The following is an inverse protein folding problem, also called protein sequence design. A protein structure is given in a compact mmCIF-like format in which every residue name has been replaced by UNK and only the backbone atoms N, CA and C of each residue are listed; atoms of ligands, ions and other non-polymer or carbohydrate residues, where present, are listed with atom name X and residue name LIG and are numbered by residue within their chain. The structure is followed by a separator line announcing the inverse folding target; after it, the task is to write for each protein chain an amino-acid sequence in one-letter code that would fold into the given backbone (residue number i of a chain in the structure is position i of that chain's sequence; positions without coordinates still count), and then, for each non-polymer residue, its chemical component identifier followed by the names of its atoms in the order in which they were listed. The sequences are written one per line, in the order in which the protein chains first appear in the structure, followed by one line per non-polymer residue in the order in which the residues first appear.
data_IF_299502067889
#
_entry.id   IF_299502067889
#
_cell.length_a   1.000
_cell.length_b   1.000
_cell.length_c   1.000
_cell.angle_alpha   90.00
_cell.angle_beta   90.00
_cell.angle_gamma   90.00
#
_symmetry.space_group_name_H-M   'P 1'
#
loop_
_entity.id
_entity.type
_entity.pdbx_description
1 polymer ?
#
# COMPACT_ATOMS: atom_id res chain seq x y z
N UNK A 1 10.91 26.93 17.52
CA UNK A 1 10.11 25.42 17.13
C UNK A 1 10.00 25.34 15.57
N UNK A 2 10.42 24.57 14.85
CA UNK A 2 10.25 24.56 13.35
C UNK A 2 8.66 24.38 13.16
N UNK A 3 7.87 25.10 12.54
CA UNK A 3 6.46 25.04 12.31
C UNK A 3 5.84 23.75 11.96
N UNK A 4 5.80 22.52 12.69
CA UNK A 4 5.19 21.37 12.20
C UNK A 4 4.29 21.77 10.82
N UNK A 5 5.19 21.42 9.74
CA UNK A 5 4.58 21.58 8.26
C UNK A 5 2.82 20.98 8.40
N UNK A 6 2.19 21.35 8.54
CA UNK A 6 0.78 20.91 8.65
C UNK A 6 0.12 20.41 7.43
N UNK A 7 0.29 18.91 7.05
CA UNK A 7 -0.21 17.67 6.20
C UNK A 7 -0.68 18.53 5.38
N UNK A 8 -1.12 18.58 3.68
CA UNK A 8 -1.75 19.21 2.72
C UNK A 8 -2.84 17.45 2.42
N UNK A 9 -3.55 17.84 2.84
CA UNK A 9 -4.45 16.53 3.06
C UNK A 9 -5.81 16.64 3.00
N UNK A 10 -7.00 15.94 2.61
CA UNK A 10 -8.63 16.02 2.69
C UNK A 10 -9.31 17.08 3.65
N UNK A 11 -8.67 17.50 4.77
CA UNK A 11 -8.91 18.45 5.78
C UNK A 11 -8.62 19.74 5.24
N UNK A 12 -8.10 20.05 4.11
CA UNK A 12 -7.51 21.20 3.60
C UNK A 12 -8.56 21.80 2.56
N UNK A 13 -8.93 22.70 2.58
CA UNK A 13 -10.11 23.57 1.69
C UNK A 13 -9.06 23.96 0.29
N UNK A 14 -10.38 23.96 -0.99
CA UNK A 14 -9.70 24.23 -2.17
C UNK A 14 -8.69 25.00 -2.51
N UNK A 15 -8.72 26.47 -1.78
CA UNK A 15 -8.10 27.69 -1.60
C UNK A 15 -6.40 27.46 -0.81
N UNK A 16 -6.73 26.64 -0.15
CA UNK A 16 -5.42 26.21 0.60
C UNK A 16 -4.78 24.93 -0.72
N UNK A 17 -5.36 24.11 -1.24
CA UNK A 17 -4.49 23.27 -2.41
C UNK A 17 -4.00 24.58 -3.15
N UNK A 18 -5.09 25.74 -3.96
CA UNK A 18 -4.71 26.43 -4.83
C UNK A 18 -3.29 27.14 -4.19
N UNK A 19 -3.39 27.55 -3.65
CA UNK A 19 -2.29 28.49 -2.68
C UNK A 19 -0.59 27.49 -2.03
N UNK A 20 -0.71 25.83 -2.48
CA UNK A 20 -0.01 25.37 -2.05
C UNK A 20 0.85 24.80 -3.25
N UNK A 21 -0.07 24.37 -4.52
CA UNK A 21 0.58 23.87 -6.03
C UNK A 21 1.35 22.74 -5.48
N UNK A 22 1.28 21.79 -5.19
CA UNK A 22 2.00 20.97 -4.66
C UNK A 22 2.08 20.06 -6.38
N UNK A 23 3.38 19.21 -6.29
CA UNK A 23 4.11 18.64 -7.41
C UNK A 23 4.06 17.13 -7.21
N UNK A 24 3.95 16.74 -6.06
CA UNK A 24 4.02 15.60 -5.30
C UNK A 24 2.63 14.92 -4.87
N UNK A 25 2.52 13.45 -4.87
CA UNK A 25 0.72 13.16 -4.08
C UNK A 25 1.25 11.72 -3.69
N UNK A 26 0.82 11.42 -2.60
CA UNK A 26 1.26 9.99 -2.40
C UNK A 26 -0.77 9.45 -2.08
N UNK A 27 -1.17 9.01 -2.73
CA UNK A 27 -2.42 7.86 -2.69
C UNK A 27 -1.73 6.44 -2.04
N UNK A 28 -2.16 6.67 -0.65
CA UNK A 28 -2.68 5.00 -0.54
C UNK A 28 -3.72 4.09 -0.71
N UNK A 29 -2.89 2.76 -0.63
CA UNK A 29 -4.48 2.04 -1.39
C UNK A 29 -4.10 0.58 -0.73
N UNK A 30 -5.31 0.73 0.32
CA UNK A 30 -5.65 -0.53 1.11
C UNK A 30 -6.35 -2.24 0.40
N UNK A 31 -7.02 -2.51 1.31
CA UNK A 31 -7.74 -3.67 1.00
C UNK A 31 -8.67 -3.65 2.20
N UNK A 32 -9.96 -3.94 1.84
CA UNK A 32 -10.99 -4.59 2.98
C UNK A 32 -11.26 -6.27 2.54
N UNK A 33 -10.85 -6.87 3.60
CA UNK A 33 -10.66 -8.57 3.53
C UNK A 33 -10.44 -8.71 4.81
N UNK A 34 -10.93 -10.06 4.99
CA UNK A 34 -10.58 -10.99 6.54
C UNK A 34 -9.30 -11.07 6.93
N UNK A 35 -8.99 -10.85 8.25
CA UNK A 35 -7.66 -10.93 8.69
C UNK A 35 -7.82 -11.72 10.15
N UNK A 36 -8.70 -13.22 9.72
CA UNK A 36 -9.37 -13.94 10.65
C UNK A 36 -9.65 -13.48 11.73
N UNK A 37 -9.53 -14.42 12.68
CA UNK A 37 -10.45 -14.07 14.41
C UNK A 37 -9.94 -12.47 15.04
N UNK A 38 -8.47 -12.56 14.37
CA UNK A 38 -7.79 -11.62 15.38
C UNK A 38 -7.69 -9.98 14.96
N UNK A 39 -7.76 -10.22 13.62
CA UNK A 39 -7.73 -8.49 13.46
C UNK A 39 -8.39 -8.01 12.94
N UNK A 40 -8.77 -6.60 12.22
CA UNK A 40 -9.61 -6.46 11.66
C UNK A 40 -9.84 -6.57 10.06
N UNK A 41 -11.04 -5.96 9.76
CA UNK A 41 -11.25 -5.94 8.00
C UNK A 41 -10.23 -5.35 7.59
N UNK A 42 -10.17 -3.95 8.12
CA UNK A 42 -9.34 -2.59 7.84
C UNK A 42 -8.37 -2.56 8.14
N UNK A 43 -7.39 -4.18 8.57
CA UNK A 43 -6.04 -3.96 8.76
C UNK A 43 -4.61 -3.31 7.61
N UNK A 44 -5.26 -3.78 6.57
CA UNK A 44 -4.45 -3.33 4.93
C UNK A 44 -4.56 -1.79 5.28
N UNK A 45 -5.97 -1.14 5.13
CA UNK A 45 -6.29 0.71 5.68
C UNK A 45 -5.68 1.57 6.17
N UNK A 46 -5.46 0.56 7.98
CA UNK A 46 -5.24 1.49 8.45
C UNK A 46 -3.10 1.18 8.62
N UNK A 47 -2.73 0.52 8.00
CA UNK A 47 -1.19 0.16 7.67
C UNK A 47 -0.86 1.05 6.62
N UNK A 48 -1.37 0.82 5.72
CA UNK A 48 -1.02 1.79 4.50
C UNK A 48 -1.30 3.00 4.83
N UNK A 49 -2.22 3.77 5.24
CA UNK A 49 -2.88 5.24 5.72
C UNK A 49 -1.28 5.48 7.09
N UNK A 50 -0.76 5.14 7.85
CA UNK A 50 -0.48 5.12 8.86
C UNK A 50 1.22 5.53 7.92
N UNK A 51 1.69 4.70 6.96
CA UNK A 51 2.65 5.00 6.02
C UNK A 51 2.39 5.56 4.81
N UNK A 52 1.32 6.01 4.29
CA UNK A 52 1.21 6.83 3.51
C UNK A 52 1.26 8.31 4.19
N UNK A 53 1.11 8.67 5.32
CA UNK A 53 0.72 9.91 6.36
C UNK A 53 2.41 10.31 6.50
N UNK A 54 2.94 9.03 6.91
CA UNK A 54 3.82 9.50 7.38
C UNK A 54 5.21 9.47 5.83
N UNK A 55 5.21 8.91 4.65
CA UNK A 55 5.75 9.31 3.37
C UNK A 55 5.60 10.74 2.87
N UNK A 56 3.98 10.94 3.11
CA UNK A 56 3.72 12.64 2.98
C UNK A 56 4.47 13.52 3.33
N UNK A 57 4.11 13.55 4.83
CA UNK A 57 4.73 14.47 6.15
C UNK A 57 6.45 14.66 5.16
N UNK A 58 7.42 13.76 5.09
CA UNK A 58 8.44 13.32 5.02
C UNK A 58 8.97 14.05 3.51
N UNK A 59 8.37 14.21 2.67
CA UNK A 59 8.59 14.60 1.17
C UNK A 59 7.64 15.97 1.27
N UNK A 60 7.38 16.70 2.16
CA UNK A 60 6.24 17.85 1.84
C UNK A 60 5.37 17.34 0.81
N UNK A 61 5.08 16.37 0.53
CA UNK A 61 3.97 15.93 -0.61
C UNK A 61 2.14 16.01 -0.30
N UNK A 62 1.23 16.31 -1.20
CA UNK A 62 -0.25 16.20 -0.66
C UNK A 62 -0.44 14.79 -0.45
N UNK A 63 -0.97 14.59 0.36
CA UNK A 63 -1.60 13.17 0.55
C UNK A 63 -2.91 12.70 -0.02
N UNK A 64 -3.14 12.49 -0.55
CA UNK A 64 -5.10 11.52 -1.30
C UNK A 64 -5.12 11.08 0.02
N UNK A 65 -6.60 10.63 -0.01
CA UNK A 65 -7.52 10.02 0.81
C UNK A 65 -7.12 8.82 0.40
N UNK A 66 -7.08 7.49 1.48
CA UNK A 66 -6.67 6.02 1.25
C UNK A 66 -7.67 5.26 0.42
N UNK A 67 -7.42 4.71 -0.52
CA UNK A 67 -8.38 3.74 -1.10
C UNK A 67 -8.92 2.43 -0.70
N UNK A 68 -9.53 2.57 0.36
CA UNK A 68 -9.92 1.44 0.96
C UNK A 68 -10.49 0.01 0.06
N UNK A 69 -10.81 0.03 -0.78
CA UNK A 69 -11.27 -1.12 -1.77
C UNK A 69 -10.64 -1.47 -3.20
N UNK A 70 -9.39 -2.37 -2.28
CA UNK A 70 -8.74 -3.19 -3.42
C UNK A 70 -9.36 -4.54 -4.26
N UNK A 71 -8.24 -5.25 -4.39
CA UNK A 71 -8.55 -6.67 -5.43
C UNK A 71 -8.27 -7.31 -4.14
N UNK A 72 -9.32 -8.38 -3.65
CA UNK A 72 -9.24 -9.20 -2.24
C UNK A 72 -9.69 -10.88 -2.87
N UNK A 73 -9.50 -11.13 -4.13
CA UNK A 73 -10.05 -12.54 -4.80
C UNK A 73 -10.04 -13.47 -4.28
N UNK A 74 -8.57 -13.77 -3.28
CA UNK A 74 -8.13 -14.85 -3.03
C UNK A 74 -9.16 -15.04 -1.78
N UNK A 75 -9.40 -13.73 -1.44
CA UNK A 75 -10.60 -13.94 0.10
C UNK A 75 -12.30 -13.25 0.01
N UNK A 76 -12.39 -13.87 -1.02
CA UNK A 76 -14.05 -13.94 -1.71
C UNK A 76 -14.81 -15.10 -0.94
N UNK A 77 -14.18 -16.06 -0.20
CA UNK A 77 -14.91 -17.00 0.75
C UNK A 77 -15.24 -16.39 2.04
N UNK A 78 -14.79 -15.53 2.31
CA UNK A 78 -14.62 -15.09 3.98
C UNK A 78 -15.78 -13.73 4.19
N UNK A 79 -17.24 -14.05 4.94
CA UNK A 79 -17.93 -12.69 5.20
C UNK A 79 -17.19 -11.56 5.87
N UNK A 80 -17.85 -10.30 4.87
CA UNK A 80 -17.21 -9.12 5.45
C UNK A 80 -16.07 -8.72 4.48
N UNK A 81 -15.40 -9.44 3.44
CA UNK A 81 -14.13 -9.28 2.35
C UNK A 81 -15.24 -8.47 1.34
N UNK A 82 -14.61 -7.17 0.59
CA UNK A 82 -15.31 -6.89 -0.04
C UNK A 82 -14.30 -6.38 -1.18
N UNK A 83 -14.25 -7.03 -2.31
CA UNK A 83 -13.12 -6.81 -3.14
C UNK A 83 -13.93 -6.63 -4.72
N UNK A 84 -13.14 -5.50 -5.24
CA UNK A 84 -13.19 -5.12 -6.76
C UNK A 84 -12.44 -5.91 -7.50
N UNK A 85 -13.04 -5.58 -9.01
CA UNK A 85 -12.25 -6.57 -9.74
C UNK A 85 -11.16 -5.80 -10.23
N UNK A 86 -10.22 -6.56 -10.88
CA UNK A 86 -9.11 -5.88 -11.11
C UNK A 86 -9.33 -4.40 -12.30
N UNK A 87 -10.43 -4.98 -13.20
CA UNK A 87 -10.64 -4.41 -14.00
C UNK A 87 -11.04 -2.61 -13.38
N UNK A 88 -12.09 -3.10 -12.70
CA UNK A 88 -12.53 -1.46 -11.35
C UNK A 88 -12.04 -0.61 -10.80
N UNK A 89 -10.33 -1.59 -10.43
CA UNK A 89 -9.34 -1.22 -9.47
C UNK A 89 -8.35 -0.35 -10.15
N UNK A 90 -8.44 -0.96 -11.52
CA UNK A 90 -7.14 -0.19 -12.93
C UNK A 90 -8.09 1.10 -13.00
N UNK A 91 -9.18 1.17 -13.28
CA UNK A 91 -9.86 2.28 -13.89
C UNK A 91 -9.94 3.07 -13.00
N UNK A 92 -10.27 3.16 -11.41
CA UNK A 92 -10.10 4.30 -10.90
C UNK A 92 -8.88 4.84 -10.47
N UNK A 93 -7.98 3.51 -10.40
CA UNK A 93 -6.20 4.21 -10.78
C UNK A 93 -6.07 5.02 -11.76
N UNK A 94 -6.55 5.36 -13.09
CA UNK A 94 -6.40 6.33 -14.20
C UNK A 94 -7.24 7.07 -14.04
N UNK A 95 -8.58 7.11 -13.67
CA UNK A 95 -9.45 8.56 -13.37
C UNK A 95 -8.61 9.17 -12.16
N UNK A 96 -8.11 8.76 -11.09
CA UNK A 96 -7.57 9.83 -10.35
C UNK A 96 -5.86 10.23 -10.63
N UNK A 97 -5.71 9.25 -11.43
CA UNK A 97 -3.67 9.46 -12.28
C UNK A 97 -4.50 11.08 -13.49
N UNK A 98 -5.38 10.75 -14.02
CA UNK A 98 -5.87 12.01 -15.13
C UNK A 98 -6.36 13.18 -14.24
N UNK A 99 -6.91 12.94 -13.42
CA UNK A 99 -7.40 13.75 -12.09
C UNK A 99 -5.91 14.86 -11.46
N UNK A 100 -4.88 14.05 -11.14
CA UNK A 100 -3.68 14.74 -11.04
C UNK A 100 -3.20 15.10 -11.53
N UNK A 101 -3.04 14.77 -12.45
CA UNK A 101 -2.39 15.46 -13.83
C UNK A 101 -2.40 16.50 -13.71
N UNK A 102 -3.55 17.00 -14.21
CA UNK A 102 -5.20 17.95 -14.73
C UNK A 102 -4.70 19.21 -13.85
N UNK A 103 -4.70 18.65 -12.07
CA UNK A 103 -4.59 19.89 -10.77
C UNK A 103 -2.59 19.86 -10.89
N UNK A 104 -1.95 19.82 -12.07
CA UNK A 104 -0.70 20.04 -12.37
C UNK A 104 0.45 19.41 -11.19
N UNK A 105 -0.10 17.93 -10.92
CA UNK A 105 1.10 17.08 -10.19
C UNK A 105 2.13 16.51 -11.40
N UNK A 106 3.24 16.24 -10.70
CA UNK A 106 4.23 15.36 -11.87
C UNK A 106 4.33 14.46 -11.04
N UNK A 107 4.45 13.76 -9.73
CA UNK A 107 4.62 12.66 -9.66
C UNK A 107 3.60 11.94 -8.46
N UNK A 108 3.05 10.78 -8.83
CA UNK A 108 2.31 10.05 -7.94
C UNK A 108 2.77 9.06 -7.16
N UNK A 109 3.31 8.97 -6.13
CA UNK A 109 3.72 7.60 -5.23
C UNK A 109 2.24 6.64 -5.06
N UNK A 110 1.97 5.65 -5.32
CA UNK A 110 1.25 4.84 -4.95
C UNK A 110 1.40 3.79 -4.22
N UNK A 111 1.36 3.96 -3.11
CA UNK A 111 2.12 3.43 -2.00
C UNK A 111 0.30 1.93 -1.50
N UNK A 112 1.12 1.11 -2.02
CA UNK A 112 0.16 -0.46 -1.76
C UNK A 112 0.70 -0.99 -0.59
N UNK A 113 -1.14 -1.43 0.27
CA UNK A 113 -0.81 -1.94 1.29
C UNK A 113 -1.03 -3.74 1.39
N UNK A 114 -1.74 -3.87 0.08
CA UNK A 114 -2.04 -4.85 0.24
C UNK A 114 -1.31 -6.01 -1.32
N UNK A 115 -1.52 -7.52 -0.43
CA UNK A 115 -0.45 -8.18 -1.79
C UNK A 115 -1.55 -8.58 -2.67
N UNK A 116 -2.76 -8.72 -2.66
CA UNK A 116 -3.89 -9.04 -3.18
C UNK A 116 -4.22 -8.03 -4.93
N UNK A 117 -3.84 -6.42 -4.50
CA UNK A 117 -3.41 -5.75 -5.44
C UNK A 117 -2.58 -6.02 -6.78
N UNK A 118 -2.80 -6.83 -7.27
CA UNK A 118 -1.51 -7.36 -8.42
C UNK A 118 -1.78 -6.45 -9.43
N UNK A 119 -3.30 -6.02 -9.63
CA UNK A 119 -3.65 -5.29 -11.02
C UNK A 119 -3.23 -3.90 -10.66
N UNK A 120 -2.13 -3.39 -10.09
CA UNK A 120 -1.66 -1.80 -10.09
C UNK A 120 -0.21 -2.02 -10.63
N UNK A 121 0.33 -2.94 -11.00
CA UNK A 121 1.41 -2.96 -11.61
C UNK A 121 1.13 -2.56 -13.32
N UNK A 122 0.41 -3.43 -13.58
CA UNK A 122 -0.08 -3.40 -15.16
C UNK A 122 -0.39 -1.98 -15.53
N UNK A 123 -1.48 -1.33 -14.46
CA UNK A 123 -2.03 -0.04 -14.52
C UNK A 123 -1.32 1.20 -14.36
N UNK A 124 -0.51 1.09 -13.72
CA UNK A 124 1.01 2.01 -13.74
C UNK A 124 1.69 1.90 -14.57
N UNK A 125 2.31 0.73 -14.94
CA UNK A 125 3.06 0.23 -16.30
C UNK A 125 2.63 1.17 -17.54
N UNK A 126 1.12 0.65 -18.01
CA UNK A 126 0.28 1.32 -18.94
C UNK A 126 0.43 3.01 -18.68
N UNK A 127 -0.10 3.36 -17.57
CA UNK A 127 -0.16 4.86 -17.86
C UNK A 127 1.24 5.25 -17.91
N UNK A 128 2.07 5.34 -17.57
CA UNK A 128 3.76 5.51 -17.25
C UNK A 128 4.28 5.27 -18.59
N UNK A 129 4.28 4.67 -19.64
CA UNK A 129 4.30 4.34 -21.21
C UNK A 129 3.46 5.23 -21.85
N UNK A 130 2.92 6.19 -21.99
CA UNK A 130 1.73 7.27 -22.14
C UNK A 130 2.65 8.27 -22.11
N UNK A 131 2.62 9.15 -23.14
CA UNK A 131 2.92 10.84 -23.30
C UNK A 131 2.53 12.06 -21.99
N UNK A 132 2.58 11.50 -20.75
CA UNK A 132 2.04 11.92 -20.01
C UNK A 132 3.24 12.36 -18.96
N UNK A 133 2.44 14.01 -18.19
CA UNK A 133 3.55 14.91 -17.76
C UNK A 133 3.69 14.12 -16.28
N UNK A 134 2.86 13.43 -16.03
CA UNK A 134 2.59 12.75 -14.05
C UNK A 134 3.16 11.57 -14.65
N UNK A 135 4.43 10.67 -14.09
CA UNK A 135 4.84 9.40 -13.20
C UNK A 135 4.52 8.93 -12.06
N UNK A 136 3.88 7.66 -12.17
CA UNK A 136 3.46 6.88 -10.65
C UNK A 136 4.86 6.10 -10.36
N UNK A 137 5.15 6.37 -9.39
CA UNK A 137 5.74 5.27 -8.51
C UNK A 137 5.07 4.66 -7.77
N UNK A 138 4.65 3.33 -8.01
CA UNK A 138 4.61 1.86 -7.43
C UNK A 138 5.47 1.64 -6.43
N UNK A 139 5.07 1.78 -5.17
CA UNK A 139 5.86 1.09 -3.82
C UNK A 139 4.89 -0.12 -2.98
N UNK A 140 5.09 -0.63 -2.38
CA UNK A 140 4.59 -1.20 -1.56
C UNK A 140 5.35 -1.52 0.09
N UNK A 141 4.58 -1.07 0.96
CA UNK A 141 5.07 -1.38 2.14
C UNK A 141 6.13 -2.39 3.09
N UNK A 142 4.87 -3.10 2.36
CA UNK A 142 5.51 -4.69 2.96
C UNK A 142 7.06 -4.87 2.25
N UNK A 143 7.45 -4.78 1.35
CA UNK A 143 8.30 -5.19 0.01
C UNK A 143 9.69 -4.98 1.20
N UNK A 144 10.11 -3.77 1.95
CA UNK A 144 11.44 -4.11 2.81
C UNK A 144 11.25 -4.74 3.62
N UNK A 145 10.01 -5.83 4.23
CA UNK A 145 10.23 -6.55 5.45
C UNK A 145 10.35 -7.71 4.68
N UNK A 146 9.27 -8.35 3.17
CA UNK A 146 9.88 -9.58 2.35
C UNK A 146 11.66 -8.84 2.42
N UNK A 147 12.16 -8.33 1.78
CA UNK A 147 13.69 -8.28 1.68
C UNK A 147 14.78 -8.49 2.53
N UNK A 148 14.25 -8.30 4.01
CA UNK A 148 14.57 -8.03 5.13
C UNK A 148 14.77 -9.36 5.44
N UNK A 149 14.38 -10.64 5.16
CA UNK A 149 14.06 -11.76 5.60
C UNK A 149 13.23 -11.82 7.71
N UNK A 150 12.50 -10.73 7.72
CA UNK A 150 12.28 -10.38 8.83
C UNK A 150 10.41 -11.15 8.90
N UNK A 151 10.65 -11.44 7.78
CA UNK A 151 9.20 -12.15 7.39
C UNK A 151 9.58 -14.07 7.23
N UNK A 152 9.39 -14.60 8.11
CA UNK A 152 9.27 -16.27 7.32
C UNK A 152 9.10 -16.75 6.17
N UNK A 153 9.29 -17.54 5.69
CA UNK A 153 8.69 -17.78 4.48
C UNK A 153 7.24 -18.69 4.33
N UNK A 154 6.77 -18.79 5.42
CA UNK A 154 5.06 -18.83 5.46
C UNK A 154 4.56 -17.81 6.42
N UNK A 155 4.47 -16.20 6.34
CA UNK A 155 4.07 -15.03 6.98
C UNK A 155 3.51 -14.19 5.86
N UNK A 156 2.01 -14.64 5.56
CA UNK A 156 2.00 -14.23 3.97
C UNK A 156 0.78 -13.21 4.33
N UNK A 157 0.30 -13.82 5.32
CA UNK A 157 -1.42 -12.90 5.77
C UNK A 157 -1.74 -13.08 6.92
N UNK A 158 -1.98 -12.47 8.10
CA UNK A 158 -2.82 -11.92 9.31
C UNK A 158 -1.99 -12.73 9.78
N UNK A 159 -0.45 -12.79 9.46
CA UNK A 159 0.86 -13.40 10.64
C UNK A 159 1.13 -12.82 11.70
N UNK A 160 2.40 -13.04 11.60
CA UNK A 160 3.38 -12.29 12.50
C UNK A 160 3.65 -10.87 12.48
N UNK A 161 4.02 -10.53 11.42
CA UNK A 161 4.31 -9.24 10.51
C UNK A 161 2.86 -7.83 11.14
N UNK A 162 2.06 -8.86 10.35
CA UNK A 162 0.59 -7.70 10.21
C UNK A 162 0.04 -7.43 11.39
N UNK A 163 0.36 -8.45 12.53
CA UNK A 163 -0.31 -8.51 13.67
C UNK A 163 0.60 -7.06 14.52
N UNK A 164 1.87 -8.30 14.31
CA UNK A 164 3.12 -7.38 15.18
C UNK A 164 2.84 -5.74 15.11
N UNK A 165 2.99 -5.30 13.54
CA UNK A 165 2.31 -3.75 13.12
C UNK A 165 0.87 -3.37 13.97
N UNK A 166 0.33 -4.20 13.85
CA UNK A 166 -1.40 -3.95 14.61
C UNK A 166 -1.36 -3.73 16.47
N UNK A 167 -0.55 -4.86 16.72
CA UNK A 167 -0.33 -4.34 18.42
C UNK A 167 0.57 -2.93 18.99
N UNK A 168 1.11 -2.69 17.78
CA UNK A 168 2.04 -1.14 17.65
C UNK A 168 0.74 0.11 17.08
N UNK A 169 0.37 0.00 16.66
CA UNK A 169 -0.50 0.81 15.95
C UNK A 169 -1.78 1.37 16.67
N UNK A 170 -2.68 0.15 16.68
CA UNK A 170 -3.91 -0.14 17.15
C UNK A 170 -4.51 -1.62 18.35
N UNK A 171 -3.53 -1.56 19.17
CA UNK A 171 -3.97 -2.51 19.71
C UNK A 171 -5.59 -2.87 20.39
N UNK A 172 -6.02 -1.53 20.49
CA UNK A 172 -7.41 -1.73 21.04
C UNK A 172 -8.50 -2.40 19.80
N UNK A 173 -7.68 -2.78 18.58
CA UNK A 173 -8.03 -3.66 17.78
C UNK A 173 -7.67 -4.88 17.42
N UNK A 174 -7.11 -5.02 17.97
CA UNK A 174 -6.27 -6.59 18.22
C UNK A 174 -7.54 -7.72 18.86
N UNK A 175 -7.51 -8.88 18.46
CA UNK A 175 -8.81 -9.78 19.63
C UNK A 175 -7.31 -10.79 20.33
N UNK A 176 -7.71 -11.20 21.54
CA UNK A 176 -6.35 -12.26 22.47
C UNK A 176 -6.05 -13.57 21.53
N UNK A 177 -6.82 -13.77 20.43
CA UNK A 177 -6.63 -15.15 19.63
C UNK A 177 -5.33 -14.97 19.09
N UNK A 178 -4.49 -16.13 19.06
CA UNK A 178 -3.43 -16.05 18.19
C UNK A 178 -3.08 -16.98 16.96
N UNK A 179 -4.20 -17.36 15.89
CA UNK A 179 -4.01 -18.37 15.15
C UNK A 179 -3.15 -18.60 14.73
N UNK A 180 -2.56 -19.10 13.98
CA UNK A 180 -1.51 -19.97 13.13
C UNK A 180 -2.01 -20.55 11.88
N UNK A 181 -1.20 -20.95 10.84
CA UNK A 181 -1.32 -21.71 9.45
C UNK A 181 -1.67 -23.44 9.77
N UNK A 182 -3.20 -23.25 9.93
CA UNK A 182 -3.27 -24.85 9.79
C UNK A 182 -3.71 -25.60 8.40
N UNK A 183 -3.10 -25.71 6.98
CA UNK A 183 -3.14 -26.05 5.71
C UNK A 183 -4.25 -26.79 5.75
N UNK A 184 -5.40 -26.87 4.94
CA UNK A 184 -6.31 -28.07 4.79
C UNK A 184 -5.64 -28.89 3.65
N UNK A 185 -4.37 -28.61 3.12
CA UNK A 185 -4.05 -29.81 1.84
C UNK A 185 -2.38 -29.09 2.34
N UNK A 186 -1.72 -30.69 1.80
CA UNK A 186 -0.91 -30.72 2.19
C UNK A 186 0.19 -30.21 0.72
N UNK A 187 1.82 -29.42 0.74
CA UNK A 187 2.14 -29.07 -0.39
C UNK A 187 1.55 -28.09 -1.46
N UNK A 188 0.99 -27.45 -0.54
CA UNK A 188 0.40 -26.20 -1.43
C UNK A 188 1.50 -25.21 -1.56
N UNK A 189 1.51 -24.19 -2.24
CA UNK A 189 2.42 -22.86 -2.84
C UNK A 189 1.80 -21.97 -2.72
N UNK A 190 2.75 -20.83 -2.58
CA UNK A 190 1.84 -19.17 -2.18
C UNK A 190 0.81 -18.99 -3.78
N UNK A 191 1.60 -19.36 -4.92
CA UNK A 191 0.77 -18.90 -6.21
C UNK A 191 -0.15 -19.65 -6.25
N UNK A 192 -1.09 -20.97 -5.13
CA UNK A 192 -1.88 -21.48 -5.43
C UNK A 192 -3.03 -20.84 -4.80
N UNK A 193 -3.22 -19.65 -4.04
CA UNK A 193 -4.11 -18.61 -3.42
C UNK A 193 -4.96 -18.15 -4.45
N UNK A 194 -3.82 -18.14 -5.74
CA UNK A 194 -4.59 -17.48 -6.96
C UNK A 194 -5.65 -18.34 -7.45
N UNK A 195 -5.03 -19.70 -7.37
CA UNK A 195 -6.28 -20.38 -8.39
C UNK A 195 -7.53 -20.98 -7.14
N UNK A 196 -7.19 -21.62 -5.81
CA UNK A 196 -8.25 -22.03 -5.27
C UNK A 196 -8.73 -21.42 -4.04
N UNK A 197 -7.56 -20.02 -3.34
CA UNK A 197 -8.14 -19.09 -2.72
C UNK A 197 -7.65 -19.60 -1.26
N UNK A 198 -7.73 -18.40 -0.48
CA UNK A 198 -7.42 -18.78 1.01
C UNK A 198 -8.19 -19.61 1.93
N UNK A 199 -9.77 -19.48 1.37
CA UNK A 199 -10.54 -20.02 2.33
C UNK A 199 -10.34 -22.13 2.00
N UNK A 200 -9.67 -21.99 0.66
CA UNK A 200 -9.30 -23.66 0.79
C UNK A 200 -7.94 -23.85 1.36
N UNK A 201 -7.37 -23.68 1.25
CA UNK A 201 -5.66 -23.61 1.91
C UNK A 201 -5.78 -23.69 3.36
N UNK A 202 -6.31 -22.42 3.81
CA UNK A 202 -6.49 -21.64 5.03
C UNK A 202 -7.50 -21.23 5.66
N UNK A 203 -8.60 -22.62 6.16
CA UNK A 203 -9.75 -21.89 6.37
C UNK A 203 -10.06 -21.31 7.55
N UNK A 204 -9.18 -21.21 8.73
CA UNK A 204 -9.17 -20.28 9.46
C UNK A 204 -8.27 -18.92 8.88
N UNK A 205 -8.51 -18.51 7.41
CA UNK A 205 -7.94 -17.35 7.22
C UNK A 205 -6.83 -16.70 7.44
N UNK A 206 -5.93 -17.44 8.35
CA UNK A 206 -4.47 -16.71 8.46
C UNK A 206 -3.01 -17.89 7.11
N UNK A 207 -2.49 -17.42 6.78
CA UNK A 207 -1.32 -17.99 6.16
C UNK A 207 0.20 -17.01 6.83
N UNK A 208 0.41 -17.42 8.52
CA UNK A 208 1.50 -17.30 9.29
C UNK A 208 0.72 -17.70 10.46
N UNK A 209 1.93 -17.34 11.45
CA UNK A 209 1.67 -17.52 12.76
C UNK A 209 2.14 -16.28 13.68
N UNK A 210 0.61 -15.91 14.17
CA UNK A 210 0.24 -14.55 14.65
C UNK A 210 0.31 -14.89 16.54
N UNK A 211 1.16 -16.33 17.09
CA UNK A 211 1.42 -15.81 17.90
C UNK A 211 2.69 -15.73 18.54
N UNK A 212 3.51 -15.57 17.19
CA UNK A 212 4.92 -15.17 17.53
C UNK A 212 4.63 -13.43 17.55
N UNK A 213 3.65 -12.78 17.12
CA UNK A 213 3.27 -11.03 17.27
C UNK A 213 3.49 -10.63 18.45
N UNK A 214 4.08 -9.90 19.04
CA UNK A 214 4.58 -8.84 19.62
C UNK A 214 4.27 -7.34 19.52
N UNK A 215 3.89 -6.54 20.38
CA UNK A 215 4.12 -4.88 20.23
C UNK A 215 5.57 -4.74 19.95
N UNK A 216 6.75 -5.06 20.78
CA UNK A 216 8.08 -4.60 20.66
C UNK A 216 8.55 -4.89 19.28
N UNK A 217 7.70 -6.17 18.35
CA UNK A 217 8.33 -6.20 17.34
C UNK A 217 7.84 -5.29 16.32
N UNK A 218 6.63 -5.01 16.53
CA UNK A 218 5.60 -4.14 15.93
C UNK A 218 6.55 -2.53 15.64
N UNK A 219 6.95 -2.19 16.38
CA UNK A 219 7.55 -0.90 16.48
C UNK A 219 9.25 -1.07 16.48
N UNK A 220 9.79 -1.88 15.76
CA UNK A 220 10.76 -2.56 15.21
C UNK A 220 10.71 -2.27 13.98
N UNK A 221 9.95 -3.12 13.60
CA UNK A 221 9.48 -2.97 12.19
C UNK A 221 8.87 -1.99 11.65
N UNK A 222 7.89 -1.38 12.65
CA UNK A 222 7.72 0.41 11.72
C UNK A 222 8.96 1.05 11.44
N UNK A 223 9.73 1.10 12.49
CA UNK A 223 11.04 2.42 12.35
C UNK A 223 11.65 1.38 11.14
N UNK A 224 11.92 -0.03 11.09
CA UNK A 224 12.54 -0.46 9.85
C UNK A 224 11.79 -0.07 8.23
N UNK A 225 10.61 -0.31 7.97
CA UNK A 225 9.90 -0.04 7.24
C UNK A 225 10.00 1.31 6.90
N UNK A 226 9.53 2.70 7.74
CA UNK A 226 9.79 3.86 7.48
C UNK A 226 11.17 4.27 7.01
N UNK A 227 12.69 3.55 7.56
CA UNK A 227 13.56 3.84 7.38
C UNK A 227 13.97 3.47 5.38
N UNK A 228 13.43 1.90 5.00
CA UNK A 228 14.02 1.61 3.46
C UNK A 228 12.43 2.07 2.68
N UNK A 229 11.28 2.38 2.97
CA UNK A 229 10.88 3.44 2.47
C UNK A 229 11.23 4.55 1.81
N UNK A 230 11.53 4.99 3.01
CA UNK A 230 11.91 6.51 2.16
C UNK A 230 13.17 6.54 1.31
N UNK A 231 14.35 5.65 1.88
CA UNK A 231 15.78 5.36 1.04
C UNK A 231 15.44 5.08 -0.25
N UNK A 232 14.36 4.23 -0.61
CA UNK A 232 13.78 3.40 -1.88
C UNK A 232 13.09 4.54 -2.44
N UNK A 233 12.50 5.55 -2.00
CA UNK A 233 11.19 6.38 -2.61
C UNK A 233 12.75 7.52 -2.91
N UNK A 234 13.06 8.08 -2.34
CA UNK A 234 14.36 9.13 -2.53
C UNK A 234 15.23 8.95 -4.13
N UNK A 235 15.67 7.51 -3.91
CA UNK A 235 16.38 6.66 -4.79
C UNK A 235 15.63 7.15 -6.44
N UNK A 236 14.31 6.90 -6.07
CA UNK A 236 13.31 6.79 -7.28
C UNK A 236 12.86 8.23 -8.04
N UNK A 237 12.75 8.91 -7.27
CA UNK A 237 12.36 10.60 -7.22
C UNK A 237 13.94 10.99 -8.06
N UNK A 238 14.95 10.49 -7.73
CA UNK A 238 16.38 10.76 -8.16
C UNK A 238 16.39 10.51 -9.44
N UNK A 239 16.22 9.49 -9.63
CA UNK A 239 15.76 8.45 -10.71
C UNK A 239 15.21 9.20 -11.79
N UNK A 240 13.89 9.43 -11.33
CA UNK A 240 13.17 10.29 -12.21
C UNK A 240 13.50 11.63 -12.90
N UNK A 241 14.53 12.22 -11.69
CA UNK A 241 15.07 13.34 -12.40
C UNK A 241 16.26 13.23 -13.23
N UNK A 242 16.44 12.81 -12.95
CA UNK A 242 17.84 12.15 -14.12
C UNK A 242 17.52 11.76 -15.51
N UNK A 243 16.48 10.80 -15.08
CA UNK A 243 16.17 10.39 -16.77
C UNK A 243 15.72 11.04 -17.94
N UNK A 244 15.27 12.87 -17.65
CA UNK A 244 14.83 13.58 -18.12
C UNK A 244 13.58 13.57 -18.87
N UNK A 245 12.91 12.27 -18.19
CA UNK A 245 10.83 11.35 -18.19
C UNK A 245 10.26 13.16 -18.81
N UNK A 246 10.58 13.65 -17.92
CA UNK A 246 9.78 15.24 -17.87
C UNK A 246 9.96 16.38 -18.77
N UNK A 247 11.40 16.32 -19.67
CA UNK A 247 12.14 16.91 -20.51
C UNK A 247 11.93 16.72 -22.12
N UNK A 248 10.82 15.65 -22.27
CA UNK A 248 11.03 15.88 -23.92
C UNK A 248 9.22 16.30 -24.74
N UNK A 249 8.45 16.90 -23.55
CA UNK A 249 7.19 17.37 -24.56
C UNK A 249 7.52 18.91 -24.86
N UNK A 250 8.31 18.78 -25.66
CA UNK A 250 8.96 20.31 -26.26
C UNK A 250 10.04 20.14 -27.26
N UNK A 251 10.52 19.60 -28.40
CA UNK A 251 10.41 19.69 -29.57
C UNK A 251 10.06 19.02 -30.59
N UNK A 252 9.02 19.18 -30.82
CA UNK A 252 8.97 18.80 -32.84
C UNK A 252 10.20 19.26 -33.30
N UNK A 253 10.80 18.37 -33.90
CA UNK A 253 11.85 18.76 -34.42
C UNK A 253 11.12 18.97 -36.20
N UNK A 254 11.65 20.16 -36.50
CA UNK A 254 11.32 20.99 -37.94
C UNK A 254 11.85 20.00 -38.89
#
# INVERSE_FOLDING_TARGET
MPKRNSLLDGTRTSPQWRKARPKLCVLPVGAFEQHSSHLPLATDDIQVDYFGQFVARELGAALLPTLNYGTSLEHTGFRGTISLRPETLMQVIRDIAGEVERQGFRTMILLNGHGGNFSLLPVVRDINRQDRRLKILLVSWYTSVLESGAQGKSDIHAGEVETSVMLALRPDLVRPERPRLKPSVKGFQQPDLTTFGMGFIAPDGVYGDSSLASREKGEKLIRRVKQDLMKHIRERLEWLRRSRIYGRSGRAEK
#
